data_IF_957393031402
#
_entry.id   IF_957393031402
#
_cell.length_a   1.000
_cell.length_b   1.000
_cell.length_c   1.000
_cell.angle_alpha   90.00
_cell.angle_beta   90.00
_cell.angle_gamma   90.00
#
_symmetry.space_group_name_H-M   'P 1'
#
loop_
_entity.id
_entity.type
_entity.pdbx_description
1 polymer ?
#
# COMPACT_ATOMS: atom_id res chain seq x y z
N UNK A 1 15.96 5.15 -2.65
CA UNK A 1 15.02 5.97 -2.27
C UNK A 1 13.74 6.25 -3.41
N UNK A 2 12.84 6.50 -2.96
CA UNK A 2 11.37 7.12 -3.93
C UNK A 2 11.68 7.68 -4.80
N UNK A 3 11.70 7.99 -6.17
CA UNK A 3 11.52 9.02 -6.82
C UNK A 3 10.78 9.40 -8.01
N UNK A 4 10.18 10.65 -8.22
CA UNK A 4 9.43 10.96 -9.16
C UNK A 4 9.96 10.44 -10.66
N UNK A 5 8.43 9.74 -11.65
CA UNK A 5 8.72 8.66 -12.54
C UNK A 5 9.76 7.33 -12.01
N UNK A 6 9.77 7.33 -10.85
CA UNK A 6 10.19 5.62 -10.82
C UNK A 6 8.96 5.00 -11.23
N UNK A 7 9.04 3.82 -11.61
CA UNK A 7 8.24 2.72 -12.17
C UNK A 7 8.28 1.47 -11.28
N UNK A 8 7.68 0.75 -10.32
CA UNK A 8 7.74 -0.11 -9.79
C UNK A 8 6.75 -1.65 -10.44
N UNK A 9 7.31 -2.85 -10.46
CA UNK A 9 6.76 -3.50 -11.70
C UNK A 9 6.26 -4.94 -10.28
N UNK A 10 5.40 -5.35 -10.09
CA UNK A 10 5.46 -6.26 -9.72
C UNK A 10 5.39 -7.78 -10.45
N UNK A 11 6.49 -8.42 -10.08
CA UNK A 11 6.75 -9.57 -10.94
C UNK A 11 5.81 -11.04 -11.30
N UNK A 12 5.12 -11.19 -10.23
CA UNK A 12 4.11 -12.34 -9.79
C UNK A 12 3.06 -12.15 -10.04
N UNK A 13 2.42 -10.34 -10.39
CA UNK A 13 0.92 -10.30 -10.86
C UNK A 13 1.19 -9.26 -12.39
N UNK A 14 2.16 -8.58 -12.72
CA UNK A 14 2.61 -7.77 -14.04
C UNK A 14 1.91 -6.46 -12.84
N UNK A 15 1.70 -6.02 -12.48
CA UNK A 15 1.09 -4.53 -11.92
C UNK A 15 2.09 -3.74 -12.08
N UNK A 16 1.33 -2.19 -12.32
CA UNK A 16 2.74 -1.28 -12.60
C UNK A 16 2.47 -0.61 -11.83
N UNK A 17 3.59 0.40 -10.89
CA UNK A 17 3.30 1.49 -10.01
C UNK A 17 3.77 2.50 -10.81
N UNK A 18 3.47 4.05 -10.80
CA UNK A 18 4.56 4.76 -11.41
C UNK A 18 4.28 5.99 -10.63
N UNK A 19 5.44 6.35 -9.64
CA UNK A 19 5.43 7.67 -9.21
C UNK A 19 5.22 8.49 -9.88
N UNK A 20 4.43 9.86 -9.38
CA UNK A 20 4.10 11.01 -10.35
C UNK A 20 4.56 12.22 -9.44
N UNK A 21 4.46 12.00 -7.85
CA UNK A 21 4.80 12.81 -6.94
C UNK A 21 5.15 12.25 -6.32
N UNK A 22 6.42 12.18 -4.70
CA UNK A 22 6.81 11.43 -3.70
C UNK A 22 6.68 12.28 -2.28
N UNK A 23 7.02 12.19 -1.48
CA UNK A 23 6.82 12.50 -0.15
C UNK A 23 7.59 14.15 -0.42
N UNK A 24 8.87 13.62 -0.72
CA UNK A 24 9.87 14.39 -0.80
C UNK A 24 9.41 15.42 -1.55
N UNK A 25 8.94 15.19 -3.47
CA UNK A 25 8.17 16.56 -4.02
C UNK A 25 7.31 17.35 -3.50
N UNK A 26 6.37 16.50 -2.53
CA UNK A 26 5.38 17.59 -2.05
C UNK A 26 5.26 17.95 -0.80
N UNK A 27 6.58 18.12 -0.17
CA UNK A 27 7.46 18.61 1.16
C UNK A 27 6.06 17.55 2.25
N UNK A 28 6.13 16.55 2.18
CA UNK A 28 5.40 15.51 3.03
C UNK A 28 3.56 15.54 2.83
N UNK A 29 3.21 16.40 1.98
CA UNK A 29 1.79 16.99 1.50
C UNK A 29 1.02 15.35 1.01
N UNK A 30 1.58 15.01 0.10
CA UNK A 30 0.66 13.85 -0.62
C UNK A 30 1.96 12.83 -1.05
N UNK A 31 1.43 11.86 -1.37
CA UNK A 31 2.01 10.89 -2.51
C UNK A 31 1.36 10.49 -3.40
N UNK A 32 1.60 10.53 -5.23
CA UNK A 32 0.56 10.63 -5.89
C UNK A 32 1.18 9.44 -7.26
N UNK A 33 0.39 8.72 -7.51
CA UNK A 33 0.94 7.00 -8.31
C UNK A 33 0.02 6.91 -9.32
N UNK A 34 0.56 6.82 -10.81
CA UNK A 34 -0.17 6.43 -11.67
C UNK A 34 -0.40 4.62 -11.29
N UNK A 35 -1.29 3.77 -11.43
CA UNK A 35 -1.22 2.32 -10.92
C UNK A 35 -1.86 1.77 -12.19
N UNK A 36 -1.25 0.35 -12.42
CA UNK A 36 -2.05 -0.47 -13.79
C UNK A 36 -2.29 -1.54 -12.77
N UNK A 37 -3.52 -2.05 -12.70
CA UNK A 37 -3.91 -2.98 -12.12
C UNK A 37 -4.12 -4.17 -13.29
N UNK A 38 -3.28 -5.22 -13.51
CA UNK A 38 -3.81 -6.04 -14.60
C UNK A 38 -3.78 -7.35 -13.62
N UNK A 39 -3.59 -7.99 -12.63
CA UNK A 39 -4.03 -9.05 -11.44
C UNK A 39 -5.53 -8.84 -11.04
N UNK A 40 -6.41 -9.90 -11.35
CA UNK A 40 -7.74 -9.64 -10.37
C UNK A 40 -7.84 -10.45 -9.39
N UNK A 41 -8.74 -9.64 -8.65
CA UNK A 41 -9.35 -10.13 -7.44
C UNK A 41 -8.31 -9.10 -6.05
N UNK A 42 -8.44 -9.72 -5.19
CA UNK A 42 -8.36 -8.69 -3.74
C UNK A 42 -6.93 -9.25 -3.15
N UNK A 43 -5.90 -8.75 -3.96
CA UNK A 43 -4.37 -9.07 -3.63
C UNK A 43 -4.12 -8.03 -2.53
N UNK A 44 -4.63 -7.20 -2.34
CA UNK A 44 -4.07 -6.03 -1.12
C UNK A 44 -5.59 -6.37 -0.11
N UNK A 45 -4.98 -6.48 1.19
CA UNK A 45 -6.15 -6.96 2.35
C UNK A 45 -6.73 -5.75 2.40
N UNK A 46 -8.03 -5.81 3.24
CA UNK A 46 -8.83 -5.24 3.42
C UNK A 46 -8.62 -4.41 4.58
N UNK A 47 -8.11 -3.29 4.30
CA UNK A 47 -7.09 -2.10 5.61
C UNK A 47 -8.21 -1.05 6.41
N UNK A 48 -7.42 -0.25 6.49
CA UNK A 48 -7.81 1.01 6.89
C UNK A 48 -6.63 1.85 7.41
N UNK A 49 -6.44 3.21 6.54
CA UNK A 49 -5.34 4.14 7.16
C UNK A 49 -5.93 4.98 7.92
N UNK A 50 -4.91 4.76 9.29
CA UNK A 50 -5.37 5.61 10.63
C UNK A 50 -5.17 7.36 10.73
N UNK A 51 -4.12 7.41 9.74
CA UNK A 51 -3.86 8.99 9.66
C UNK A 51 -4.46 9.76 8.41
N UNK A 52 -4.02 8.80 7.05
CA UNK A 52 -4.31 9.13 5.48
C UNK A 52 -5.65 9.43 5.36
N UNK A 53 -5.71 9.64 4.32
CA UNK A 53 -6.94 9.69 3.64
C UNK A 53 -6.21 9.19 2.14
N UNK A 54 -6.97 8.40 1.17
CA UNK A 54 -6.98 7.97 -0.08
C UNK A 54 -8.02 8.81 -1.36
N UNK A 55 -7.32 8.58 -2.03
CA UNK A 55 -7.94 9.44 -3.36
C UNK A 55 -7.69 8.78 -4.88
N UNK A 56 -8.93 8.23 -5.18
CA UNK A 56 -8.51 7.49 -6.64
C UNK A 56 -9.25 8.64 -7.63
N UNK A 57 -8.59 8.44 -9.16
CA UNK A 57 -9.41 8.58 -10.00
C UNK A 57 -8.96 7.41 -11.17
N UNK A 58 -10.06 6.97 -11.99
CA UNK A 58 -9.90 6.26 -12.96
C UNK A 58 -9.76 7.31 -14.32
N UNK A 59 -8.98 5.91 -15.11
CA UNK A 59 -7.80 6.71 -16.09
C UNK A 59 -8.84 5.54 -17.38
N UNK A 60 -8.66 4.53 -17.00
CA UNK A 60 -9.54 3.63 -17.78
C UNK A 60 -9.94 2.28 -17.36
N UNK A 61 -10.57 1.37 -17.93
CA UNK A 61 -11.14 0.03 -17.09
C UNK A 61 -11.91 0.39 -16.04
N UNK A 62 -12.25 -0.47 -15.23
CA UNK A 62 -12.84 -0.64 -14.23
C UNK A 62 -12.31 -1.23 -13.23
N UNK A 63 -12.49 0.01 -12.05
CA UNK A 63 -11.89 -0.30 -10.70
C UNK A 63 -12.96 -0.49 -9.73
N UNK A 64 -12.81 -1.78 -9.27
CA UNK A 64 -13.71 -2.38 -7.71
C UNK A 64 -13.04 -1.38 -6.72
N UNK A 65 -13.93 -1.06 -5.96
CA UNK A 65 -13.86 0.13 -4.64
C UNK A 65 -14.88 -1.18 -3.70
N UNK A 66 -13.72 -1.43 -2.35
CA UNK A 66 -15.10 -1.74 -1.07
C UNK A 66 -14.86 -0.86 -0.41
N UNK A 67 -16.07 -0.33 0.16
CA UNK A 67 -15.66 0.96 1.23
C UNK A 67 -16.65 0.47 2.41
N UNK A 68 -16.54 0.90 3.13
CA UNK A 68 -16.87 0.08 4.43
C UNK A 68 -18.26 -0.81 4.44
N UNK A 69 -17.65 -1.75 3.94
CA UNK A 69 -18.52 -2.88 3.48
C UNK A 69 -19.52 -3.07 2.21
N UNK A 70 -19.18 -2.04 1.34
CA UNK A 70 -19.79 -1.49 0.32
C UNK A 70 -19.37 -1.64 -0.92
N UNK A 71 -19.94 -2.60 -1.84
CA UNK A 71 -18.86 -2.67 -3.29
C UNK A 71 -19.30 -1.37 -3.80
N UNK A 72 -18.42 -1.04 -5.06
CA UNK A 72 -18.87 0.15 -6.37
C UNK A 72 -17.89 0.07 -7.19
N UNK A 73 -18.02 0.00 -8.80
CA UNK A 73 -17.49 0.32 -9.80
C UNK A 73 -17.43 1.59 -10.07
N UNK A 74 -15.74 1.75 -10.14
CA UNK A 74 -15.42 2.97 -10.58
C UNK A 74 -14.83 3.02 -12.01
N UNK A 75 -15.52 3.72 -13.09
CA UNK A 75 -15.13 3.39 -14.56
C UNK A 75 -14.70 4.87 -14.85
N UNK A 76 -14.23 5.23 -16.00
CA UNK A 76 -13.43 6.25 -16.67
C UNK A 76 -14.00 7.41 -16.24
N UNK A 77 -13.04 8.37 -15.30
CA UNK A 77 -13.56 10.13 -15.31
C UNK A 77 -13.92 10.23 -13.71
N UNK A 78 -14.29 8.74 -13.25
CA UNK A 78 -14.70 8.83 -12.12
C UNK A 78 -13.86 9.08 -10.86
N UNK A 79 -14.13 9.14 -9.41
CA UNK A 79 -13.41 9.92 -8.65
C UNK A 79 -13.95 9.56 -7.59
N UNK A 80 -13.04 8.93 -6.34
CA UNK A 80 -13.12 8.47 -4.61
C UNK A 80 -11.90 8.87 -3.83
N UNK A 81 -12.92 9.55 -2.95
CA UNK A 81 -12.16 9.65 -1.67
C UNK A 81 -12.16 8.31 -0.65
N UNK A 82 -11.15 7.78 -0.06
CA UNK A 82 -11.49 7.14 1.10
C UNK A 82 -11.15 7.18 2.25
N UNK A 83 -12.23 7.85 3.39
CA UNK A 83 -11.37 8.70 4.38
C UNK A 83 -10.77 7.80 5.49
N UNK A 84 -9.72 7.97 6.08
CA UNK A 84 -8.95 7.52 6.76
C UNK A 84 -9.63 6.73 8.36
N UNK A 85 -9.54 5.87 8.79
CA UNK A 85 -10.21 5.19 9.64
C UNK A 85 -11.31 4.68 8.87
N UNK A 86 -11.83 4.26 7.83
CA UNK A 86 -12.62 3.68 7.57
C UNK A 86 -11.93 2.31 6.29
N UNK A 87 -12.34 0.67 6.87
CA UNK A 87 -11.87 -0.07 5.87
C UNK A 87 -12.33 0.07 4.97
N UNK A 88 -11.40 -0.55 3.96
CA UNK A 88 -11.45 -0.42 2.42
C UNK A 88 -10.04 -1.29 1.58
N UNK A 89 -10.98 -1.85 0.38
CA UNK A 89 -9.86 -2.20 -0.59
C UNK A 89 -10.23 -1.81 -2.22
N UNK A 90 -9.06 -2.12 -2.87
CA UNK A 90 -9.32 -1.45 -4.05
C UNK A 90 -8.43 -2.79 -5.19
N UNK A 91 -9.55 -3.03 -6.14
CA UNK A 91 -8.98 -4.17 -6.61
C UNK A 91 -9.42 -4.09 -8.54
N UNK A 92 -8.95 -4.96 -9.19
CA UNK A 92 -9.53 -5.30 -11.02
C UNK A 92 -10.46 -7.05 -10.74
N UNK A 93 -11.78 -6.97 -10.99
CA UNK A 93 -12.25 -7.78 -11.33
C UNK A 93 -12.81 -8.10 -12.86
N UNK A 94 -12.46 -7.39 -13.28
CA UNK A 94 -11.97 -7.30 -15.33
C UNK A 94 -11.33 -8.24 -15.58
N UNK A 95 -11.37 -8.35 -17.04
CA UNK A 95 -10.35 -9.43 -17.87
C UNK A 95 -9.00 -8.18 -18.41
N UNK A 96 -9.52 -7.44 -18.74
CA UNK A 96 -8.82 -6.10 -18.91
C UNK A 96 -8.57 -5.28 -17.72
N UNK A 97 -7.20 -4.56 -17.94
CA UNK A 97 -6.30 -4.02 -17.01
C UNK A 97 -7.08 -2.34 -16.81
N UNK A 98 -7.08 -2.31 -15.44
CA UNK A 98 -7.47 -1.18 -14.76
C UNK A 98 -6.34 0.19 -15.07
N UNK A 99 -5.95 1.24 -14.97
CA UNK A 99 -5.57 2.06 -15.06
C UNK A 99 -6.16 3.63 -14.32
N UNK A 100 -5.25 3.97 -13.22
CA UNK A 100 -6.10 5.25 -11.96
C UNK A 100 -4.98 6.13 -11.57
N UNK A 101 -5.37 6.97 -11.58
CA UNK A 101 -4.33 7.38 -10.03
C UNK A 101 -4.27 7.36 -8.75
N UNK A 102 -3.82 7.02 -7.99
CA UNK A 102 -4.14 7.21 -6.45
C UNK A 102 -3.13 8.29 -5.79
N UNK A 103 -3.60 9.10 -4.72
CA UNK A 103 -3.25 10.27 -4.27
C UNK A 103 -3.52 9.56 -2.38
N UNK A 104 -2.54 9.67 -1.71
CA UNK A 104 -2.27 9.40 -0.11
C UNK A 104 -1.68 10.61 0.55
N UNK A 105 -2.87 11.46 1.50
CA UNK A 105 -2.57 12.36 2.42
C UNK A 105 -3.17 11.99 3.62
N UNK A 106 -1.75 12.47 4.12
CA UNK A 106 -0.80 13.04 4.47
C UNK A 106 0.31 12.05 4.15
N UNK A 107 1.70 12.59 2.95
CA UNK A 107 2.54 11.50 2.47
C UNK A 107 3.04 10.57 3.28
N UNK A 108 3.87 11.44 4.47
CA UNK A 108 4.24 10.37 5.35
C UNK A 108 5.72 9.41 4.79
N UNK A 109 5.38 8.28 5.35
CA UNK A 109 6.76 7.20 4.40
C UNK A 109 5.71 6.34 3.62
N UNK A 110 4.56 6.89 3.28
CA UNK A 110 3.79 5.83 2.21
C UNK A 110 4.83 5.31 0.84
N UNK A 111 5.41 6.07 0.40
CA UNK A 111 6.35 6.14 -0.87
C UNK A 111 7.40 4.97 -0.70
N UNK A 112 7.86 5.13 0.19
CA UNK A 112 8.97 3.99 1.14
C UNK A 112 8.06 2.82 1.49
N UNK A 113 7.06 3.08 1.94
CA UNK A 113 6.04 1.33 1.78
C UNK A 113 6.27 0.55 0.87
N UNK A 114 5.44 1.55 0.32
CA UNK A 114 5.20 1.29 -1.70
C UNK A 114 6.76 -0.15 -2.39
N UNK A 115 7.53 0.67 -2.18
CA UNK A 115 9.04 0.24 -2.75
C UNK A 115 9.51 -1.04 -2.19
N UNK A 116 8.95 -1.01 -0.73
CA UNK A 116 9.63 -1.59 0.41
C UNK A 116 8.71 -2.93 -0.09
N UNK A 117 7.56 -2.92 -0.11
CA UNK A 117 6.61 -4.41 -0.66
C UNK A 117 6.83 -4.69 -1.93
N UNK A 118 7.39 -3.85 -3.10
CA UNK A 118 8.07 -4.43 -4.01
C UNK A 118 8.92 -4.97 -4.42
N UNK A 119 9.97 -4.60 -3.14
CA UNK A 119 11.73 -4.58 -2.52
C UNK A 119 11.26 -6.09 -2.55
N UNK A 120 10.16 -6.41 -1.60
CA UNK A 120 10.07 -8.01 -0.81
C UNK A 120 9.18 -8.83 -1.89
N UNK A 121 8.58 -8.37 -3.11
CA UNK A 121 8.02 -9.32 -3.60
C UNK A 121 9.13 -9.38 -4.46
N UNK A 122 9.88 -9.08 -5.10
CA UNK A 122 10.72 -9.36 -5.66
C UNK A 122 11.46 -10.53 -5.36
N UNK A 123 12.23 -10.37 -4.37
CA UNK A 123 12.72 -11.10 -3.18
C UNK A 123 12.15 -12.29 -2.96
N UNK A 124 11.14 -12.66 -3.25
CA UNK A 124 10.18 -13.79 -3.07
C UNK A 124 9.16 -13.74 -1.82
N UNK A 125 9.60 -12.60 -0.68
CA UNK A 125 9.49 -12.74 0.54
C UNK A 125 7.57 -12.55 0.49
N UNK A 126 6.89 -12.21 -0.62
CA UNK A 126 5.52 -11.63 -0.32
C UNK A 126 4.75 -12.78 -1.03
N UNK A 127 4.76 -14.06 -1.02
CA UNK A 127 4.06 -15.14 -1.83
C UNK A 127 2.45 -14.53 -2.19
N UNK A 128 1.87 -14.67 -3.04
CA UNK A 128 0.40 -14.10 -2.97
C UNK A 128 0.31 -12.75 -3.53
N UNK A 129 1.41 -11.48 -2.82
CA UNK A 129 1.29 -10.30 -1.87
C UNK A 129 0.94 -10.34 -0.90
N UNK A 130 1.16 -11.53 0.23
CA UNK A 130 1.01 -11.54 1.59
C UNK A 130 2.85 -11.75 2.16
N UNK A 131 3.28 -10.44 3.14
CA UNK A 131 3.78 -10.93 3.78
C UNK A 131 3.75 -12.09 4.83
N UNK A 132 4.88 -12.35 5.75
CA UNK A 132 4.89 -12.98 6.82
C UNK A 132 4.10 -12.06 8.15
N UNK A 133 3.53 -13.36 8.79
CA UNK A 133 3.42 -11.66 10.41
C UNK A 133 4.17 -11.36 10.79
N UNK A 134 5.31 -11.96 10.94
CA UNK A 134 6.73 -10.88 11.81
C UNK A 134 6.64 -9.52 11.40
N UNK A 135 7.33 -10.20 9.92
CA UNK A 135 7.28 -8.55 8.78
C UNK A 135 6.18 -7.86 9.00
N UNK A 136 5.35 -8.04 8.69
CA UNK A 136 3.96 -7.09 9.08
C UNK A 136 4.15 -6.59 10.31
N UNK A 137 3.93 -7.25 11.13
CA UNK A 137 3.89 -6.86 12.56
C UNK A 137 5.43 -5.57 13.01
N UNK A 138 5.91 -5.86 12.40
CA UNK A 138 7.30 -5.46 12.16
C UNK A 138 7.08 -3.77 11.26
N UNK A 139 6.37 -4.07 10.30
CA UNK A 139 6.37 -2.47 9.24
C UNK A 139 5.39 -1.84 9.84
N UNK A 140 4.32 -2.67 10.86
CA UNK A 140 2.91 -1.60 11.56
C UNK A 140 3.91 -1.22 12.57
N UNK A 141 4.62 -1.69 13.36
CA UNK A 141 5.39 -0.50 14.58
C UNK A 141 6.01 0.09 14.01
N UNK A 142 6.62 0.57 12.75
CA UNK A 142 7.93 1.39 12.58
C UNK A 142 7.46 2.11 11.92
N UNK A 143 6.78 1.62 10.83
CA UNK A 143 5.73 2.89 9.65
C UNK A 143 5.21 3.72 10.48
N UNK A 144 5.07 5.30 9.92
CA UNK A 144 4.31 6.33 10.22
C UNK A 144 2.80 6.11 9.39
N UNK A 145 3.10 6.22 8.26
CA UNK A 145 1.50 5.57 7.51
C UNK A 145 1.03 4.36 8.00
N UNK A 146 0.81 4.21 9.09
CA UNK A 146 -0.62 2.77 9.76
C UNK A 146 -1.46 2.46 9.06
N UNK A 147 -1.19 1.23 8.70
CA UNK A 147 -2.55 0.63 8.17
C UNK A 147 -2.77 -0.56 8.53
N UNK A 148 -3.91 -0.30 9.35
CA UNK A 148 -4.36 -1.94 10.13
C UNK A 148 -5.20 -2.44 9.57
N UNK A 149 -5.15 -3.72 9.38
CA UNK A 149 -6.06 -4.97 8.74
C UNK A 149 -7.51 -4.52 9.83
N UNK A 150 -8.65 -4.45 8.68
CA UNK A 150 -10.14 -4.22 9.13
C UNK A 150 -10.64 -5.35 10.33
N UNK A 151 -10.26 -6.35 9.57
CA UNK A 151 -10.81 -7.59 10.19
C UNK A 151 -10.25 -7.90 11.63
N UNK A 152 -8.83 -7.37 11.97
CA UNK A 152 -8.76 -7.57 13.41
C UNK A 152 -8.68 -7.00 14.29
N UNK A 153 -8.99 -7.43 15.78
CA UNK A 153 -8.77 -6.22 16.72
C UNK A 153 -7.99 -4.95 16.83
N UNK A 154 -8.26 -3.98 16.46
CA UNK A 154 -7.15 -2.78 16.72
C UNK A 154 -6.35 -2.82 17.84
N UNK A 155 -6.89 -3.29 19.23
CA UNK A 155 -5.73 -3.66 20.53
C UNK A 155 -4.93 -4.57 20.13
N UNK A 156 -5.50 -5.91 19.71
CA UNK A 156 -4.96 -7.01 19.31
C UNK A 156 -3.42 -6.34 18.63
N UNK A 157 -3.79 -5.79 17.14
CA UNK A 157 -2.84 -5.62 16.50
C UNK A 157 -1.67 -4.66 17.38
N UNK A 158 -2.46 -3.65 17.89
CA UNK A 158 -1.38 -2.91 19.12
C UNK A 158 -0.29 -3.63 19.69
N UNK A 159 -1.37 -4.27 20.67
CA UNK A 159 -0.35 -5.46 21.48
C UNK A 159 0.37 -5.92 20.64
N UNK A 160 0.36 -6.77 19.68
CA UNK A 160 1.10 -7.99 18.98
C UNK A 160 2.51 -6.97 18.46
N UNK A 161 2.23 -5.60 17.68
CA UNK A 161 3.15 -4.53 16.86
C UNK A 161 4.08 -4.43 18.13
N UNK A 162 4.31 -4.22 19.44
CA UNK A 162 4.76 -3.28 20.13
C UNK A 162 5.51 -4.59 20.95
N UNK A 163 5.53 -5.76 21.24
CA UNK A 163 5.88 -7.27 21.27
C UNK A 163 6.92 -7.63 20.53
N UNK A 164 5.97 -7.70 19.44
CA UNK A 164 7.04 -8.45 18.11
C UNK A 164 7.80 -7.67 17.01
N UNK A 165 7.65 -6.51 17.11
CA UNK A 165 8.01 -5.45 16.89
C UNK A 165 9.56 -5.55 16.82
N UNK A 166 9.76 -5.08 18.63
CA UNK A 166 11.50 -5.00 18.71
C UNK A 166 12.08 -6.07 18.61
N UNK A 167 11.65 -7.50 18.86
CA UNK A 167 12.19 -8.47 18.88
C UNK A 167 12.75 -9.37 17.38
N UNK A 168 11.53 -8.62 15.99
CA UNK A 168 11.76 -8.87 14.81
C UNK A 168 12.64 -7.84 14.38
N UNK A 169 13.21 -7.02 14.48
CA UNK A 169 14.45 -6.07 14.68
C UNK A 169 15.62 -6.77 14.91
N UNK A 170 15.96 -7.10 15.89
CA UNK A 170 16.77 -8.11 16.80
C UNK A 170 17.49 -8.99 15.55
N UNK A 171 16.29 -9.96 14.67
CA UNK A 171 16.45 -11.00 14.38
C UNK A 171 16.79 -10.24 12.72
N UNK A 172 16.81 -9.20 12.28
CA UNK A 172 17.02 -8.61 11.10
C UNK A 172 15.92 -8.31 10.16
N UNK A 173 14.39 -8.30 10.91
CA UNK A 173 13.71 -7.69 10.08
C UNK A 173 13.44 -6.21 10.00
N UNK A 174 12.69 -5.41 8.97
CA UNK A 174 13.05 -4.03 8.48
C UNK A 174 11.53 -3.62 8.38
N UNK A 175 11.22 -2.68 8.84
CA UNK A 175 10.26 -1.45 7.98
C UNK A 175 10.31 -0.96 6.84
N UNK A 176 11.05 -0.79 6.85
CA UNK A 176 12.03 -0.46 4.98
C UNK A 176 13.56 -0.60 5.55
N UNK A 177 13.96 -1.97 4.28
CA UNK A 177 15.21 -2.24 3.84
C UNK A 177 15.78 -1.01 3.21
N UNK A 178 17.17 -0.73 3.60
CA UNK A 178 18.31 -0.21 3.05
C UNK A 178 18.42 -0.56 1.57
N UNK A 179 18.50 -1.91 1.24
CA UNK A 179 18.76 -2.22 -0.29
C UNK A 179 18.00 -1.72 -1.04
N UNK A 180 16.75 -1.38 -0.92
CA UNK A 180 15.52 -0.83 -1.53
C UNK A 180 14.96 0.44 -1.60
N UNK A 181 15.19 1.51 -0.48
CA UNK A 181 14.92 2.42 -0.83
C UNK A 181 16.18 3.36 0.53
N UNK A 182 17.69 2.82 0.25
CA UNK A 182 18.53 3.55 1.10
C UNK A 182 18.33 3.85 2.36
N UNK A 183 17.82 3.84 3.12
CA UNK A 183 17.28 4.00 4.16
C UNK A 183 16.87 2.91 4.94
N UNK A 184 16.84 2.93 6.42
CA UNK A 184 16.23 2.02 7.67
C UNK A 184 15.46 2.45 8.34
N UNK A 185 13.89 1.48 8.66
CA UNK A 185 13.22 1.71 9.51
C UNK A 185 12.91 0.67 10.22
#
# INVERSE_FOLDING_TARGET
MPSKGQILSNPDTGDIYEFLETAKDTNGLRVTMKMTLKSKGELVPNHFHALQDEHFEVLSGNLTILLDGKEQILTQGNKITLPKNKPHNHYNNDTEPVVFIQSVSPALDFDYLLENIIGLTIDGKMPNGKAGLVQELVTLKYLDSKSYLASIPLGLQKLLMNIVGPIGRVFGYRAIYRKYSDIEK
#
